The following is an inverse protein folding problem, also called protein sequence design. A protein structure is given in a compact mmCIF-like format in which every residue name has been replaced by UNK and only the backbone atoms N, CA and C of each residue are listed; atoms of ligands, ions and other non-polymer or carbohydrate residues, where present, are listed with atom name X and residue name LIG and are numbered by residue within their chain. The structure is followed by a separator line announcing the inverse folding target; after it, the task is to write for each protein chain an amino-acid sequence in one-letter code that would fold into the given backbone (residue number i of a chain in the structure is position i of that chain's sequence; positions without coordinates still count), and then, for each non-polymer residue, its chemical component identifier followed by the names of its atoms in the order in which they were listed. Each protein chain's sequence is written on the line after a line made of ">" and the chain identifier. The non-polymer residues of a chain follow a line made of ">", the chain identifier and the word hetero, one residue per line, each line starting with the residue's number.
data_IF_926188363129
#
_entry.id   IF_926188363129
#
_cell.length_a   1.000
_cell.length_b   1.000
_cell.length_c   1.000
_cell.angle_alpha   90.00
_cell.angle_beta   90.00
_cell.angle_gamma   90.00
#
_symmetry.space_group_name_H-M   'P 1'
#
loop_
_entity.id
_entity.type
_entity.pdbx_description
1 polymer ?
#
# COMPACT_ATOMS: atom_id res chain seq x y z
N UNK A 1 17.96 3.54 16.42
CA UNK A 1 18.48 2.49 17.53
C UNK A 1 19.46 2.71 18.28
N UNK A 2 20.43 3.45 18.09
CA UNK A 2 21.46 4.22 19.98
C UNK A 2 20.10 4.70 20.45
N UNK A 3 19.48 5.93 20.52
CA UNK A 3 18.38 6.33 21.53
C UNK A 3 17.33 5.72 21.51
N UNK A 4 17.06 4.67 21.18
CA UNK A 4 16.03 3.78 21.21
C UNK A 4 16.36 2.57 22.39
N UNK A 5 17.43 1.81 21.78
CA UNK A 5 17.66 0.53 22.58
C UNK A 5 19.72 1.12 22.72
N UNK A 6 20.19 1.17 23.70
CA UNK A 6 21.45 1.15 23.88
C UNK A 6 22.56 0.22 23.47
N UNK A 7 21.72 -0.72 23.64
CA UNK A 7 22.90 -2.18 23.73
C UNK A 7 22.36 -3.28 22.25
N UNK A 8 21.47 -2.71 21.46
CA UNK A 8 21.48 -3.13 19.94
C UNK A 8 22.22 -1.66 18.99
N UNK A 9 23.05 -0.91 19.13
CA UNK A 9 23.52 0.17 18.48
C UNK A 9 24.63 -0.62 17.88
N UNK A 10 25.06 -0.15 16.81
CA UNK A 10 25.93 -1.00 15.52
C UNK A 10 27.04 -0.07 15.82
N UNK A 11 28.43 -0.85 16.00
CA UNK A 11 29.47 -0.50 16.22
C UNK A 11 30.52 -0.02 14.53
N UNK A 12 31.41 0.53 14.58
CA UNK A 12 32.41 0.85 13.31
C UNK A 12 32.75 -0.65 12.83
N UNK A 13 32.19 -0.51 11.14
CA UNK A 13 33.05 -1.69 10.66
C UNK A 13 31.78 -2.44 10.56
N UNK A 14 30.33 -2.54 11.03
CA UNK A 14 29.04 -3.19 11.10
C UNK A 14 28.33 -3.05 10.08
N UNK A 15 27.60 -3.60 9.44
CA UNK A 15 26.92 -3.72 8.52
C UNK A 15 25.37 -3.66 9.08
N UNK A 16 24.80 -2.63 8.55
CA UNK A 16 23.32 -2.16 9.41
C UNK A 16 21.98 -2.03 8.36
N UNK A 17 21.36 -3.35 8.48
CA UNK A 17 19.75 -3.57 7.96
C UNK A 17 19.56 -2.46 8.04
N UNK A 18 18.57 -1.70 7.08
CA UNK A 18 17.62 -0.95 7.15
C UNK A 18 16.33 -1.23 6.28
N UNK A 19 15.12 -0.49 5.79
CA UNK A 19 13.89 -0.20 5.13
C UNK A 19 13.59 1.08 4.82
N UNK A 20 13.23 1.37 4.06
CA UNK A 20 12.70 3.14 3.67
C UNK A 20 10.93 3.11 3.65
N UNK A 21 10.43 3.32 5.03
CA UNK A 21 9.47 3.55 5.56
C UNK A 21 9.04 4.75 4.46
N UNK A 22 7.16 4.66 4.28
CA UNK A 22 6.04 5.88 3.69
C UNK A 22 6.63 6.93 4.58
N UNK A 23 6.68 7.87 4.05
CA UNK A 23 6.71 9.20 4.60
C UNK A 23 5.73 10.30 3.10
N UNK A 24 5.42 11.56 3.92
CA UNK A 24 5.13 12.50 3.48
C UNK A 24 5.83 12.95 1.69
N UNK A 25 5.46 13.04 0.76
CA UNK A 25 6.26 13.50 -0.56
C UNK A 25 7.41 14.43 0.00
N UNK A 26 8.31 14.22 -0.81
CA UNK A 26 10.00 15.37 -0.73
C UNK A 26 10.41 14.93 0.66
N UNK A 27 10.32 14.08 2.27
CA UNK A 27 11.15 13.87 2.92
C UNK A 27 12.15 13.12 1.92
N UNK A 28 13.32 13.47 2.84
CA UNK A 28 14.94 12.90 2.61
C UNK A 28 14.57 11.38 2.90
N UNK A 29 15.71 10.96 2.27
CA UNK A 29 15.65 9.08 2.04
C UNK A 29 16.16 8.90 3.60
N UNK A 30 16.98 9.16 4.01
CA UNK A 30 17.60 9.19 5.34
C UNK A 30 16.53 9.35 6.63
N UNK A 31 15.53 10.50 6.41
CA UNK A 31 14.74 10.42 7.79
C UNK A 31 13.62 9.28 7.50
N UNK A 32 13.11 8.48 6.54
CA UNK A 32 12.52 7.65 6.54
C UNK A 32 13.47 5.92 6.47
N UNK A 33 14.21 5.99 6.32
CA UNK A 33 15.22 4.54 7.11
C UNK A 33 14.67 4.31 8.15
N UNK A 34 14.53 2.64 8.68
CA UNK A 34 14.41 2.38 10.21
C UNK A 34 14.56 1.19 10.22
N UNK A 35 14.41 0.54 11.01
CA UNK A 35 15.00 -0.83 11.36
C UNK A 35 14.02 -2.15 10.86
N UNK A 36 14.32 -3.08 10.50
CA UNK A 36 13.24 -3.79 9.94
C UNK A 36 12.84 -4.50 10.99
N UNK A 37 13.09 -4.69 12.10
CA UNK A 37 12.35 -5.47 13.60
C UNK A 37 10.97 -4.43 14.16
N UNK A 38 11.71 -3.12 14.35
CA UNK A 38 10.43 -2.08 15.14
C UNK A 38 9.67 -1.69 13.37
N UNK A 39 10.14 -2.10 12.08
CA UNK A 39 8.94 -1.61 11.13
C UNK A 39 7.76 -3.16 11.03
N UNK A 40 8.28 -3.95 11.75
CA UNK A 40 7.12 -5.20 11.84
C UNK A 40 6.50 -5.49 12.84
N UNK A 41 7.21 -4.76 14.33
CA UNK A 41 6.26 -4.27 15.68
C UNK A 41 5.51 -3.50 15.27
N UNK A 42 5.58 -2.40 14.77
CA UNK A 42 5.09 -1.35 14.38
C UNK A 42 3.78 -0.98 12.71
N UNK A 43 4.15 -2.27 12.24
CA UNK A 43 3.58 -2.48 11.36
C UNK A 43 3.59 -0.95 10.26
N UNK A 44 4.69 -0.46 10.25
CA UNK A 44 4.89 0.46 9.08
C UNK A 44 4.81 0.15 7.89
N UNK A 45 4.26 1.35 7.02
CA UNK A 45 3.77 1.42 5.74
C UNK A 45 5.21 1.24 5.37
N UNK A 46 5.67 0.46 4.02
CA UNK A 46 6.55 0.05 2.73
C UNK A 46 6.56 1.44 1.74
N UNK A 47 7.35 2.53 1.28
CA UNK A 47 7.52 3.13 0.34
C UNK A 47 7.43 2.10 -1.34
N UNK A 48 6.79 1.94 -1.22
CA UNK A 48 6.75 0.93 -2.66
C UNK A 48 7.08 1.50 -3.83
N UNK A 49 7.06 2.73 -3.96
CA UNK A 49 7.38 3.76 -4.86
C UNK A 49 9.10 4.19 -5.04
N UNK A 50 9.75 4.21 -3.99
CA UNK A 50 10.85 4.25 -3.57
C UNK A 50 11.77 3.10 -3.93
N UNK A 51 11.45 1.79 -3.69
CA UNK A 51 11.65 0.58 -4.28
C UNK A 51 11.59 0.39 -5.63
N UNK A 52 10.38 0.84 -6.46
CA UNK A 52 10.21 0.54 -7.79
C UNK A 52 10.74 1.93 -8.30
N UNK A 53 11.12 2.98 -8.26
CA UNK A 53 11.93 3.82 -8.89
C UNK A 53 13.25 3.58 -8.86
N UNK A 54 13.60 3.64 -7.51
CA UNK A 54 15.50 3.87 -7.18
C UNK A 54 15.73 2.90 -7.27
N UNK A 55 15.43 1.82 -6.98
CA UNK A 55 16.10 0.36 -6.82
C UNK A 55 15.84 -0.77 -7.96
N UNK A 56 14.40 -0.79 -8.32
CA UNK A 56 14.04 -1.37 -9.50
C UNK A 56 14.40 -1.19 -11.15
N UNK A 57 13.54 0.67 -11.24
CA UNK A 57 13.69 0.84 -12.60
C UNK A 57 14.81 1.09 -13.29
N UNK A 58 15.99 1.35 -12.58
CA UNK A 58 17.28 1.90 -12.86
C UNK A 58 17.88 0.72 -13.72
N UNK A 59 18.19 -0.30 -13.40
CA UNK A 59 18.47 -1.59 -13.34
C UNK A 59 18.05 -2.65 -14.40
N UNK A 60 16.81 -2.28 -14.74
CA UNK A 60 15.36 -2.59 -15.18
C UNK A 60 15.95 -2.18 -16.78
N UNK A 61 15.47 -1.07 -17.01
CA UNK A 61 15.86 -0.14 -17.94
C UNK A 61 17.41 -0.17 -18.49
N UNK A 62 18.68 -0.34 -18.07
CA UNK A 62 19.54 -0.50 -18.64
C UNK A 62 19.81 -2.15 -19.73
N UNK A 63 19.10 -2.98 -18.34
CA UNK A 63 18.87 -4.97 -19.35
C UNK A 63 18.09 -4.29 -20.64
N UNK A 64 16.68 -3.54 -20.52
CA UNK A 64 16.02 -3.95 -21.65
C UNK A 64 15.38 -2.60 -23.02
N UNK A 65 16.57 -1.33 -22.52
CA UNK A 65 16.59 -0.18 -23.30
C UNK A 65 17.42 -1.18 -24.47
N UNK A 66 18.39 -1.78 -24.91
CA UNK A 66 19.15 -2.14 -25.94
C UNK A 66 17.99 -2.83 -26.84
N UNK A 67 17.03 -3.76 -26.24
CA UNK A 67 16.34 -4.85 -27.22
C UNK A 67 14.90 -4.07 -27.51
N UNK A 68 14.20 -3.00 -26.44
CA UNK A 68 13.15 -2.20 -26.70
C UNK A 68 12.63 -1.04 -27.67
N UNK A 69 14.05 -0.22 -27.39
CA UNK A 69 14.30 0.99 -27.67
C UNK A 69 14.17 1.98 -26.64
N UNK A 70 15.29 3.10 -26.72
CA UNK A 70 14.80 3.79 -25.72
C UNK A 70 13.28 4.42 -25.44
N UNK A 71 12.80 4.90 -24.51
CA UNK A 71 11.75 5.29 -23.82
C UNK A 71 10.41 4.49 -23.82
N UNK A 72 10.40 3.56 -24.80
CA UNK A 72 9.28 2.23 -24.38
C UNK A 72 9.67 1.27 -23.25
N UNK A 73 11.06 1.16 -23.02
CA UNK A 73 10.76 0.40 -21.63
C UNK A 73 10.37 0.60 -20.90
N UNK A 74 10.24 2.18 -20.43
CA UNK A 74 10.00 2.34 -19.26
C UNK A 74 8.54 2.73 -19.10
N UNK A 75 7.45 3.25 -20.50
CA UNK A 75 6.41 3.14 -20.41
C UNK A 75 5.82 1.24 -20.11
N UNK A 76 6.21 0.99 -20.66
CA UNK A 76 5.52 -0.52 -21.02
C UNK A 76 5.77 -1.44 -19.44
N UNK A 77 7.27 -1.23 -19.03
CA UNK A 77 7.51 -2.07 -17.63
C UNK A 77 6.94 -1.22 -16.36
N UNK A 78 6.90 -0.18 -16.43
CA UNK A 78 6.93 0.82 -15.05
C UNK A 78 5.40 1.76 -15.08
N UNK A 79 4.69 1.82 -15.95
CA UNK A 79 3.97 2.96 -16.36
C UNK A 79 2.84 1.94 -16.65
N UNK A 80 2.28 1.39 -16.15
CA UNK A 80 0.69 0.55 -16.96
C UNK A 80 -0.44 0.20 -15.85
N UNK A 81 -0.97 -0.73 -16.34
CA UNK A 81 -2.44 -0.94 -15.96
C UNK A 81 -1.90 -2.26 -15.19
N UNK A 82 -0.70 -2.81 -14.62
CA UNK A 82 -0.40 -3.83 -14.10
C UNK A 82 0.29 -2.90 -12.90
N UNK A 83 0.33 -1.90 -12.64
CA UNK A 83 1.37 -1.24 -11.51
C UNK A 83 0.06 -0.07 -10.78
N UNK A 84 -1.40 0.17 -11.75
CA UNK A 84 -2.28 0.65 -11.11
C UNK A 84 -3.28 0.37 -9.45
N UNK A 85 -2.70 -1.18 -9.30
CA UNK A 85 -3.23 -1.60 -8.20
C UNK A 85 -2.43 -1.65 -7.32
N UNK A 86 -2.54 -0.97 -6.23
CA UNK A 86 -1.90 -0.37 -4.62
C UNK A 86 -2.49 -0.97 -3.79
N UNK A 87 -1.76 -1.79 -2.98
CA UNK A 87 -2.29 -1.96 -1.68
C UNK A 87 -1.15 -1.91 -0.73
N UNK A 88 -2.08 -0.46 0.07
CA UNK A 88 -1.45 -0.07 1.12
C UNK A 88 -1.89 -0.21 2.39
N UNK A 89 -1.17 -0.95 3.27
CA UNK A 89 -0.87 -0.95 4.52
C UNK A 89 -0.76 0.17 5.05
N UNK A 90 -2.20 0.49 5.81
CA UNK A 90 -2.78 1.49 6.94
C UNK A 90 -1.47 1.13 8.41
N UNK A 91 -1.01 2.48 8.70
CA UNK A 91 -0.50 1.54 9.92
C UNK A 91 -1.31 2.14 11.06
N UNK A 92 -0.59 1.26 12.05
CA UNK A 92 -1.64 0.80 13.45
C UNK A 92 -1.58 1.73 14.10
N UNK A 93 0.00 3.04 14.36
CA UNK A 93 0.29 4.04 15.36
C UNK A 93 -0.38 5.05 14.69
N UNK A 94 -1.50 5.68 15.24
CA UNK A 94 -2.03 6.82 14.25
C UNK A 94 -3.28 7.39 15.48
N UNK A 95 -3.01 8.59 15.97
CA UNK A 95 -4.21 8.79 16.98
C UNK A 95 -5.43 9.03 16.33
N UNK A 96 -5.47 9.43 15.20
CA UNK A 96 -6.82 9.61 14.18
C UNK A 96 -7.41 8.23 13.98
N UNK A 97 -6.52 7.52 13.81
CA UNK A 97 -6.82 5.68 13.65
C UNK A 97 -7.53 5.08 14.86
N UNK A 98 -7.50 5.71 15.92
CA UNK A 98 -8.11 4.77 17.12
C UNK A 98 -9.47 5.64 17.11
N UNK A 99 -10.12 6.61 16.62
CA UNK A 99 -11.14 6.72 16.58
C UNK A 99 -12.15 6.46 15.12
N UNK A 100 -11.58 5.67 14.17
CA UNK A 100 -12.31 4.93 12.76
C UNK A 100 -12.92 3.99 13.47
N UNK A 101 -14.16 3.74 12.78
CA UNK A 101 -15.38 2.72 12.83
C UNK A 101 -15.24 1.90 11.59
N UNK A 102 -14.91 0.28 11.85
CA UNK A 102 -15.11 -0.13 10.72
C UNK A 102 -16.53 -0.23 10.19
N UNK A 103 -16.74 0.36 9.26
CA UNK A 103 -18.08 -0.18 7.96
C UNK A 103 -17.97 -1.31 6.88
N UNK A 104 -19.04 -2.04 6.68
CA UNK A 104 -19.08 -2.84 6.25
C UNK A 104 -19.04 -2.71 4.32
N UNK A 105 -18.01 -3.11 3.61
CA UNK A 105 -18.47 -2.51 2.02
C UNK A 105 -18.81 -3.90 1.12
N UNK A 106 -19.32 -3.52 0.29
CA UNK A 106 -19.92 -4.95 -0.64
C UNK A 106 -18.43 -5.24 -1.69
N UNK A 107 -18.52 -6.30 -1.27
CA UNK A 107 -17.19 -7.37 -2.24
C UNK A 107 -16.67 -6.84 -3.08
N UNK A 108 -18.21 -6.83 -4.24
CA UNK A 108 -18.26 -6.75 -5.62
C UNK A 108 -18.10 -5.09 -6.02
N UNK A 109 -18.37 -4.24 -5.30
CA UNK A 109 -18.86 -2.95 -5.87
C UNK A 109 -18.33 -2.04 -4.58
N UNK A 110 -17.38 -2.10 -3.72
CA UNK A 110 -17.32 -1.36 -2.63
C UNK A 110 -18.22 -0.39 -2.31
N UNK A 111 -19.27 -0.69 -2.61
CA UNK A 111 -20.29 0.14 -2.06
C UNK A 111 -20.88 0.06 -0.31
N UNK A 112 -21.02 0.92 0.19
CA UNK A 112 -21.59 0.87 2.04
C UNK A 112 -22.43 0.01 2.22
N UNK A 113 -22.10 -0.55 2.97
CA UNK A 113 -23.44 -1.68 3.69
C UNK A 113 -23.53 -1.51 4.82
N UNK A 114 -25.43 -1.09 4.78
CA UNK A 114 -26.24 -0.85 6.14
C UNK A 114 -26.15 -2.36 6.96
N UNK A 115 -26.23 -3.66 6.12
CA UNK A 115 -26.42 -4.85 7.31
C UNK A 115 -25.39 -5.75 6.91
N UNK A 116 -24.77 -6.57 7.69
CA UNK A 116 -23.65 -7.60 7.96
C UNK A 116 -24.10 -8.48 6.65
N UNK A 117 -24.62 -8.43 5.71
CA UNK A 117 -24.25 -8.90 4.32
C UNK A 117 -22.71 -8.80 3.77
N UNK A 118 -22.08 -9.68 3.04
CA UNK A 118 -20.83 -9.55 2.10
C UNK A 118 -21.67 -8.59 1.13
N UNK A 119 -22.52 -8.49 0.18
CA UNK A 119 -22.94 -8.09 -1.26
C UNK A 119 -24.10 -7.47 -0.80
N UNK A 120 -24.06 -6.29 -1.56
CA UNK A 120 -25.74 -5.29 -1.95
C UNK A 120 -26.15 -5.83 -2.74
N UNK A 121 -27.73 -5.17 -2.90
CA UNK A 121 -28.95 -6.30 -3.67
C UNK A 121 -28.18 -6.11 -5.39
N UNK A 122 -27.63 -5.58 -6.00
CA UNK A 122 -26.87 -5.37 -7.29
C UNK A 122 -26.20 -6.15 -7.47
N UNK A 123 -25.18 -6.35 -6.21
CA UNK A 123 -24.57 -7.46 -6.62
C UNK A 123 -25.07 -9.11 -6.35
N UNK A 124 -25.92 -9.72 -5.82
CA UNK A 124 -26.43 -11.05 -5.44
C UNK A 124 -26.53 -11.68 -6.63
N UNK A 125 -27.16 -11.21 -8.05
CA UNK A 125 -26.61 -12.25 -9.13
C UNK A 125 -25.27 -12.77 -9.16
N UNK A 126 -24.83 -12.25 -9.24
CA UNK A 126 -22.81 -12.33 -8.98
C UNK A 126 -22.52 -12.98 -7.60
N UNK A 127 -23.25 -13.43 -7.10
CA UNK A 127 -22.72 -13.94 -5.86
C UNK A 127 -21.76 -15.15 -5.48
N UNK A 128 -22.23 -16.25 -6.51
CA UNK A 128 -21.75 -17.34 -6.33
C UNK A 128 -20.15 -17.21 -7.38
N UNK A 129 -20.05 -16.24 -7.97
CA UNK A 129 -18.54 -15.88 -9.43
C UNK A 129 -17.69 -14.93 -7.92
N UNK A 130 -17.94 -14.12 -7.52
CA UNK A 130 -17.63 -13.56 -6.33
C UNK A 130 -17.02 -14.31 -5.05
N UNK A 131 -17.75 -15.52 -4.31
CA UNK A 131 -17.11 -16.29 -3.61
C UNK A 131 -16.27 -17.14 -4.22
N UNK A 132 -16.54 -17.77 -5.45
CA UNK A 132 -15.44 -18.75 -5.87
C UNK A 132 -14.03 -17.70 -6.27
N UNK A 133 -14.39 -16.32 -6.41
CA UNK A 133 -12.32 -15.25 -6.62
C UNK A 133 -12.29 -15.52 -5.29
N UNK A 134 -12.87 -15.04 -4.30
CA UNK A 134 -12.09 -14.85 -2.86
C UNK A 134 -11.92 -16.41 -2.72
N UNK A 135 -12.72 -17.39 -2.82
CA UNK A 135 -12.19 -18.95 -2.48
C UNK A 135 -10.60 -19.06 -2.91
N UNK A 136 -10.52 -18.97 -4.53
CA UNK A 136 -9.65 -19.67 -5.21
C UNK A 136 -8.45 -17.99 -5.10
N UNK A 137 -8.91 -17.42 -4.98
CA UNK A 137 -8.06 -16.14 -4.29
C UNK A 137 -7.30 -15.76 -3.12
N UNK A 138 -7.60 -16.38 -1.90
CA UNK A 138 -6.97 -17.00 -0.73
C UNK A 138 -6.24 -15.70 0.14
N UNK A 139 -6.57 -14.90 -0.50
CA UNK A 139 -6.13 -13.71 0.21
C UNK A 139 -7.34 -12.98 0.74
N UNK A 140 -8.12 -13.58 1.84
CA UNK A 140 -8.87 -12.45 3.03
C UNK A 140 -8.20 -11.22 3.22
N UNK A 141 -8.35 -10.21 2.12
CA UNK A 141 -7.68 -9.12 2.43
C UNK A 141 -9.31 -8.33 2.94
N UNK A 142 -9.23 -8.79 4.22
CA UNK A 142 -10.19 -7.33 5.25
C UNK A 142 -9.97 -5.75 4.61
N UNK A 143 -10.50 -5.61 3.37
CA UNK A 143 -10.66 -4.43 2.81
C UNK A 143 -11.45 -3.59 3.46
N UNK A 144 -11.12 -3.11 4.59
CA UNK A 144 -12.04 -2.47 5.25
C UNK A 144 -11.68 -0.96 4.91
N UNK A 145 -12.55 -0.29 4.58
CA UNK A 145 -12.34 0.92 4.05
C UNK A 145 -12.78 1.59 4.89
N UNK A 146 -11.53 2.53 5.37
CA UNK A 146 -11.39 3.41 6.82
C UNK A 146 -12.37 4.89 6.71
N UNK A 147 -13.16 5.41 7.30
CA UNK A 147 -13.65 6.82 6.86
C UNK A 147 -13.69 7.70 8.15
N UNK A 148 -12.82 9.03 7.99
CA UNK A 148 -12.87 9.88 9.25
C UNK A 148 -14.02 10.47 9.41
N UNK A 149 -14.45 10.62 10.58
CA UNK A 149 -16.59 10.83 10.92
C UNK A 149 -15.88 12.84 10.55
N UNK A 150 -16.10 12.67 9.15
CA UNK A 150 -16.56 14.20 9.19
C UNK A 150 -17.93 14.07 9.22
N UNK A 151 -18.97 15.19 9.16
CA UNK A 151 -20.44 15.02 8.85
C UNK A 151 -20.35 15.99 7.78
N UNK A 152 -21.17 15.68 6.60
CA UNK A 152 -21.60 16.65 5.78
C UNK A 152 -20.78 16.78 4.78
N UNK A 153 -20.02 15.96 3.77
CA UNK A 153 -20.98 15.54 2.17
C UNK A 153 -20.02 14.47 1.43
N UNK A 154 -21.12 13.82 0.70
CA UNK A 154 -20.79 12.44 -0.12
C UNK A 154 -20.20 13.00 -1.54
N UNK A 155 -19.12 13.48 -1.55
CA UNK A 155 -18.34 12.86 -2.85
C UNK A 155 -17.85 11.60 -3.52
N UNK A 156 -18.06 11.10 -4.65
CA UNK A 156 -17.05 9.82 -4.74
C UNK A 156 -15.59 9.53 -4.68
N UNK A 157 -15.38 9.08 -3.82
CA UNK A 157 -13.54 8.90 -3.85
C UNK A 157 -13.22 8.70 -5.69
N UNK A 158 -12.94 9.75 -6.61
CA UNK A 158 -12.14 9.56 -7.36
C UNK A 158 -10.65 9.23 -7.12
N UNK A 159 -10.35 8.35 -7.82
CA UNK A 159 -8.91 7.71 -7.42
C UNK A 159 -8.01 8.66 -8.66
N UNK A 160 -8.20 9.74 -8.43
CA UNK A 160 -7.02 11.05 -8.71
C UNK A 160 -5.91 10.63 -8.59
N UNK A 161 -5.32 10.36 -10.14
CA UNK A 161 -4.22 10.25 -10.21
C UNK A 161 -3.54 11.27 -10.66
N UNK A 162 -2.63 12.15 -9.11
CA UNK A 162 -1.76 13.10 -9.83
C UNK A 162 -0.29 12.85 -10.36
N UNK A 163 -0.07 13.38 -11.40
CA UNK A 163 1.50 13.47 -12.18
C UNK A 163 2.24 14.25 -11.97
#
# INVERSE_FOLDING_TARGET
>A
MRRRDPGSAPNLGDRVPYVIIGAAKGVAAYMKSEDPIYVLENNLPIDTQYYLEQQLAKPLLRIFEPILGEGKAQSILLKGEHTRCKTVLTAKVGGLMAFATKRSTCIGCRALLNHHGAVCKFCLERQSELYQKEVRGGAVTLRGTWQARNEGTSEPFECHVEW
#
